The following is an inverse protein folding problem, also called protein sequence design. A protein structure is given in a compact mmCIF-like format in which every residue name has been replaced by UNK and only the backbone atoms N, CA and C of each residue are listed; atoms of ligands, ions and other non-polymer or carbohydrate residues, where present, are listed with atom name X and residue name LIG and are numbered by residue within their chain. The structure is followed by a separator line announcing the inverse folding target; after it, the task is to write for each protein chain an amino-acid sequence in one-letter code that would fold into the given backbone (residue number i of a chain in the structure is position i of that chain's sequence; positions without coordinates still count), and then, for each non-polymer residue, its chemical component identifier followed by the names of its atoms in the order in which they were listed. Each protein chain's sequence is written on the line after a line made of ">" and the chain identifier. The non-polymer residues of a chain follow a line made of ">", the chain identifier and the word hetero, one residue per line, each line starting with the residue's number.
data_IF_288370041246
#
_entry.id   IF_288370041246
#
_cell.length_a   1.000
_cell.length_b   1.000
_cell.length_c   1.000
_cell.angle_alpha   90.00
_cell.angle_beta   90.00
_cell.angle_gamma   90.00
#
_symmetry.space_group_name_H-M   'P 1'
#
loop_
_entity.id
_entity.type
_entity.pdbx_description
1 polymer ?
#
# COMPACT_ATOMS: atom_id res chain seq x y z
N UNK A 1 -4.12 12.01 2.95
CA UNK A 1 -4.08 10.96 1.84
C UNK A 1 -3.81 9.83 3.04
N UNK A 2 -4.06 8.51 2.46
CA UNK A 2 -3.30 7.36 3.28
C UNK A 2 -2.21 6.99 3.35
N UNK A 3 -1.28 6.39 3.79
CA UNK A 3 -0.27 5.26 3.71
C UNK A 3 0.17 4.92 2.33
N UNK A 4 -1.16 3.89 1.76
CA UNK A 4 -1.33 4.04 0.47
C UNK A 4 -0.49 4.56 -0.92
N UNK A 5 -0.96 6.36 -0.46
CA UNK A 5 -0.32 7.17 -1.07
C UNK A 5 0.91 7.89 -0.93
N UNK A 6 0.78 7.99 0.17
CA UNK A 6 2.20 8.73 0.91
C UNK A 6 3.56 8.29 0.79
N UNK A 7 3.36 7.18 1.25
CA UNK A 7 4.62 5.98 0.84
C UNK A 7 5.64 6.17 -0.49
N UNK A 8 4.12 5.65 -1.67
CA UNK A 8 5.11 5.28 -2.81
C UNK A 8 5.28 6.73 -3.48
N UNK A 9 5.01 7.89 -3.12
CA UNK A 9 4.91 9.13 -3.92
C UNK A 9 6.59 9.50 -3.39
N UNK A 10 6.85 9.42 -1.82
CA UNK A 10 8.41 9.50 -0.95
C UNK A 10 9.08 8.87 -1.69
N UNK A 11 9.08 7.38 -2.10
CA UNK A 11 9.83 6.73 -2.84
C UNK A 11 10.21 6.77 -4.12
N UNK A 12 9.53 7.39 -4.57
CA UNK A 12 9.46 8.12 -6.46
C UNK A 12 10.74 9.27 -5.65
N UNK A 13 10.02 10.08 -4.98
CA UNK A 13 11.09 11.40 -5.16
C UNK A 13 12.02 11.36 -4.37
N UNK A 14 12.50 10.13 -3.77
CA UNK A 14 14.14 9.58 -3.21
C UNK A 14 14.47 9.24 -3.95
N UNK A 15 14.07 8.16 -5.63
CA UNK A 15 14.94 7.92 -6.46
C UNK A 15 14.69 8.85 -7.49
N UNK A 16 14.16 10.13 -7.67
CA UNK A 16 14.70 11.23 -8.37
C UNK A 16 15.70 11.96 -7.92
N UNK A 17 15.55 12.11 -6.52
CA UNK A 17 16.94 12.72 -5.82
C UNK A 17 17.87 12.10 -6.49
N UNK A 18 18.11 10.61 -6.13
CA UNK A 18 19.11 9.71 -6.17
C UNK A 18 19.48 9.79 -7.54
N UNK A 19 19.03 9.91 -8.78
CA UNK A 19 19.60 9.83 -9.84
C UNK A 19 19.41 11.74 -10.29
N UNK A 20 18.93 12.55 -9.89
CA UNK A 20 19.31 13.70 -9.88
C UNK A 20 19.37 14.39 -8.81
N UNK A 21 20.13 14.86 -8.17
CA UNK A 21 20.86 15.74 -6.65
C UNK A 21 19.89 16.47 -6.55
N UNK A 22 20.02 17.61 -7.71
CA UNK A 22 19.95 19.25 -8.22
C UNK A 22 18.23 19.07 -7.82
N UNK A 23 16.98 18.65 -8.07
CA UNK A 23 16.00 18.40 -8.24
C UNK A 23 15.37 18.68 -7.32
N UNK A 24 14.80 20.06 -7.81
CA UNK A 24 13.84 20.92 -6.49
C UNK A 24 12.48 19.96 -6.54
N UNK A 25 12.17 19.18 -5.25
CA UNK A 25 10.54 18.04 -5.19
C UNK A 25 10.26 19.06 -3.96
N UNK A 26 8.51 19.13 -4.56
CA UNK A 26 7.64 20.41 -3.68
C UNK A 26 6.30 18.93 -3.68
N UNK A 27 5.62 18.77 -2.10
CA UNK A 27 4.90 17.76 -2.03
C UNK A 27 3.40 18.83 -2.08
N UNK A 28 2.55 18.59 -2.51
CA UNK A 28 1.22 18.96 -2.20
C UNK A 28 0.47 18.18 -1.35
N UNK A 29 -0.35 18.37 -0.57
CA UNK A 29 -1.42 17.44 0.37
C UNK A 29 -2.26 18.30 0.55
N UNK A 30 -3.14 17.63 1.36
CA UNK A 30 -4.45 17.83 2.23
C UNK A 30 -3.91 18.78 3.24
N UNK A 31 -4.59 19.47 3.87
CA UNK A 31 -4.14 20.29 5.43
C UNK A 31 -4.77 19.54 6.57
N UNK A 32 -4.11 18.76 7.73
CA UNK A 32 -4.18 17.96 8.62
C UNK A 32 -4.52 16.68 8.50
N UNK A 33 -3.96 16.24 7.03
CA UNK A 33 -3.93 14.59 7.26
C UNK A 33 -2.38 14.27 7.35
N UNK A 34 -1.95 12.88 7.34
CA UNK A 34 -0.88 12.60 7.39
C UNK A 34 0.26 12.82 6.88
N UNK A 35 0.13 13.01 5.29
CA UNK A 35 0.82 13.68 4.38
C UNK A 35 1.46 14.88 5.43
N UNK A 36 1.21 15.38 5.87
CA UNK A 36 1.58 16.91 6.29
C UNK A 36 2.94 16.64 7.67
N UNK A 37 2.66 15.40 8.43
CA UNK A 37 3.96 14.82 9.42
C UNK A 37 4.63 14.03 8.34
N UNK A 38 4.38 13.02 7.79
CA UNK A 38 5.06 12.09 7.31
C UNK A 38 6.16 12.66 5.88
N UNK A 39 5.63 13.36 5.14
CA UNK A 39 6.39 13.77 3.94
C UNK A 39 7.64 15.06 4.12
N UNK A 40 7.33 15.53 5.28
CA UNK A 40 8.72 16.50 6.11
C UNK A 40 9.78 15.42 6.99
N UNK A 41 9.29 14.37 7.60
CA UNK A 41 9.87 13.66 8.22
C UNK A 41 10.77 12.92 7.34
N UNK A 42 10.17 12.84 6.06
CA UNK A 42 10.88 12.28 4.85
C UNK A 42 11.98 13.16 4.45
N UNK A 43 12.47 14.43 4.55
CA UNK A 43 13.15 15.15 4.09
C UNK A 43 12.85 15.94 2.93
N UNK A 44 10.97 16.33 2.79
CA UNK A 44 10.72 17.49 1.66
C UNK A 44 9.83 18.19 2.38
N UNK A 45 9.78 19.31 1.40
CA UNK A 45 9.03 20.46 1.66
C UNK A 45 7.65 20.26 1.28
N UNK A 46 6.34 19.71 1.73
CA UNK A 46 4.71 20.01 1.64
C UNK A 46 4.47 21.01 1.59
N UNK A 47 3.18 21.88 1.17
CA UNK A 47 2.20 22.81 0.86
C UNK A 47 0.58 22.16 1.08
N UNK A 48 0.19 22.43 2.01
CA UNK A 48 -1.30 22.36 2.17
C UNK A 48 -2.18 22.53 1.56
N UNK A 49 -3.46 22.52 0.86
CA UNK A 49 -4.51 22.64 0.34
C UNK A 49 -5.64 22.58 1.23
N UNK A 50 -6.88 23.08 1.26
CA UNK A 50 -7.88 23.11 2.18
C UNK A 50 -8.91 22.37 1.24
N UNK A 51 -8.77 21.57 0.95
CA UNK A 51 -9.48 19.81 0.16
C UNK A 51 -9.98 18.94 1.01
N UNK A 52 -11.07 18.87 0.57
CA UNK A 52 -11.54 17.10 1.71
C UNK A 52 -12.13 16.64 0.58
N UNK A 53 -12.16 14.95 0.88
CA UNK A 53 -12.33 13.85 -0.26
C UNK A 53 -14.29 13.72 0.12
N UNK A 54 -14.87 13.44 -0.51
CA UNK A 54 -16.57 12.91 -0.75
C UNK A 54 -16.61 12.28 0.12
N UNK A 55 -17.72 12.82 1.26
CA UNK A 55 -18.20 12.07 2.55
C UNK A 55 -19.44 10.91 1.98
N UNK A 56 -19.10 9.81 1.71
CA UNK A 56 -20.33 8.82 1.22
C UNK A 56 -21.45 8.72 2.69
N UNK A 57 -20.92 8.77 3.98
CA UNK A 57 -22.21 8.46 4.55
C UNK A 57 -22.80 9.72 4.90
N UNK A 58 -22.36 10.81 4.62
CA UNK A 58 -23.23 12.04 5.13
C UNK A 58 -23.10 12.91 3.70
N UNK A 59 -24.12 12.93 2.99
CA UNK A 59 -24.12 13.85 1.85
C UNK A 59 -23.90 15.46 2.09
N UNK A 60 -24.86 15.68 3.15
CA UNK A 60 -25.08 17.03 3.80
C UNK A 60 -23.32 17.70 4.10
N UNK A 61 -22.57 17.03 4.37
CA UNK A 61 -20.83 17.37 4.27
C UNK A 61 -20.13 17.78 3.38
N UNK A 62 -21.30 17.79 2.00
CA UNK A 62 -20.55 17.96 1.08
C UNK A 62 -20.48 18.95 0.02
N UNK A 63 -21.52 19.68 1.05
CA UNK A 63 -22.32 20.52 0.46
C UNK A 63 -20.59 21.85 0.37
N UNK A 64 -20.11 22.06 1.13
CA UNK A 64 -18.49 22.94 0.73
C UNK A 64 -17.54 22.36 0.06
N UNK A 65 -17.92 21.15 -0.73
CA UNK A 65 -17.19 21.15 -1.42
C UNK A 65 -16.73 21.39 -2.60
N UNK A 66 -17.60 21.94 -3.24
CA UNK A 66 -17.18 22.84 -4.57
C UNK A 66 -16.09 24.04 -4.47
N UNK A 67 -16.76 24.95 -3.24
CA UNK A 67 -16.05 25.79 -2.30
C UNK A 67 -14.83 25.49 -1.87
N UNK A 68 -14.16 24.55 -1.09
CA UNK A 68 -12.76 24.00 -1.17
C UNK A 68 -12.40 23.39 -2.35
N UNK A 69 -12.57 23.22 -3.60
CA UNK A 69 -12.45 22.54 -4.88
C UNK A 69 -11.90 24.03 -5.50
N UNK A 70 -12.74 25.20 -5.56
CA UNK A 70 -12.48 26.32 -5.93
C UNK A 70 -11.63 26.96 -5.48
N UNK A 71 -11.44 27.03 -3.96
CA UNK A 71 -10.09 27.82 -3.18
C UNK A 71 -9.06 27.10 -3.51
N UNK A 72 -9.29 25.45 -3.21
CA UNK A 72 -7.54 24.64 -3.62
C UNK A 72 -7.19 24.90 -5.28
N UNK A 73 -7.67 25.61 -6.29
CA UNK A 73 -7.36 25.55 -7.50
C UNK A 73 -6.39 27.27 -7.21
N UNK A 74 -6.87 27.80 -6.06
CA UNK A 74 -5.79 29.47 -6.29
C UNK A 74 -4.72 29.45 -5.64
N UNK A 75 -5.15 28.03 -4.53
CA UNK A 75 -3.96 27.85 -3.76
C UNK A 75 -2.74 27.35 -4.55
N UNK A 76 -3.27 25.95 -5.38
CA UNK A 76 -2.58 25.71 -6.44
C UNK A 76 -1.74 26.63 -7.36
N UNK A 77 -2.73 27.39 -8.06
CA UNK A 77 -2.44 28.73 -8.94
C UNK A 77 -1.02 29.29 -8.14
N UNK A 78 -1.01 29.50 -6.89
CA UNK A 78 0.18 30.34 -5.96
C UNK A 78 0.96 29.54 -5.93
N UNK A 79 1.17 28.29 -5.60
CA UNK A 79 2.11 27.64 -5.39
C UNK A 79 2.65 27.24 -6.99
N UNK A 80 2.00 26.95 -8.15
CA UNK A 80 2.90 27.33 -9.45
C UNK A 80 3.63 28.26 -9.72
N UNK A 81 3.35 29.49 -9.02
CA UNK A 81 3.50 30.48 -9.77
C UNK A 81 4.63 31.08 -8.92
N UNK A 82 5.24 29.86 -7.83
CA UNK A 82 6.52 30.07 -6.77
C UNK A 82 7.17 29.23 -7.06
N UNK A 83 6.56 27.76 -7.39
CA UNK A 83 7.87 26.91 -7.42
C UNK A 83 7.66 26.41 -9.16
N UNK A 84 7.02 27.10 -9.76
CA UNK A 84 7.34 26.99 -11.62
C UNK A 84 7.83 25.13 -12.06
N UNK A 85 6.89 24.32 -11.72
CA UNK A 85 7.79 22.67 -11.95
C UNK A 85 7.59 22.27 -13.41
N UNK A 86 8.81 21.60 -13.60
CA UNK A 86 9.08 21.08 -15.19
C UNK A 86 8.02 19.76 -15.46
N UNK A 87 7.21 19.10 -14.15
CA UNK A 87 6.69 18.19 -14.20
C UNK A 87 5.72 17.61 -12.83
N UNK A 88 4.67 17.25 -13.16
CA UNK A 88 3.84 16.78 -11.78
C UNK A 88 3.56 15.61 -11.86
N UNK A 89 3.90 14.96 -10.74
CA UNK A 89 3.70 13.40 -10.43
C UNK A 89 2.57 13.50 -9.67
N UNK A 90 1.01 12.54 -9.54
CA UNK A 90 -0.06 12.30 -8.87
C UNK A 90 0.45 10.33 -8.43
N UNK A 91 -0.50 10.31 -6.97
CA UNK A 91 -0.43 9.23 -6.44
C UNK A 91 -1.91 8.50 -6.55
N UNK A 92 -2.79 9.43 -6.46
CA UNK A 92 -3.85 9.09 -6.44
C UNK A 92 -4.38 10.04 -5.44
N UNK A 93 -5.60 9.87 -4.74
CA UNK A 93 -6.53 10.52 -3.70
C UNK A 93 -7.19 11.75 -4.54
N UNK A 94 -7.86 12.98 -3.31
CA UNK A 94 -9.08 14.01 -4.09
C UNK A 94 -7.86 15.26 -3.69
N UNK A 95 -6.48 15.00 -3.25
CA UNK A 95 -5.52 16.24 -3.22
C UNK A 95 -4.44 16.37 -4.58
N UNK A 96 -4.63 15.28 -5.04
CA UNK A 96 -4.14 15.45 -6.44
C UNK A 96 -4.63 16.22 -7.66
N UNK A 97 -5.91 15.92 -7.62
CA UNK A 97 -7.18 16.00 -8.69
C UNK A 97 -6.86 17.94 -8.89
N UNK A 98 -6.83 18.61 -8.21
CA UNK A 98 -6.69 19.87 -8.52
C UNK A 98 -5.01 20.68 -8.98
N UNK A 99 -4.11 19.88 -8.52
CA UNK A 99 -2.66 19.62 -8.69
C UNK A 99 -2.57 18.92 -10.11
N UNK A 100 -3.18 18.11 -10.48
CA UNK A 100 -2.70 17.73 -11.79
C UNK A 100 -4.07 18.06 -12.82
N UNK A 101 -4.98 18.65 -12.35
CA UNK A 101 -5.82 19.44 -13.49
C UNK A 101 -5.62 20.83 -13.92
N UNK A 102 -4.66 21.44 -12.96
CA UNK A 102 -3.96 23.07 -12.90
C UNK A 102 -3.06 22.63 -14.28
N UNK A 103 -1.87 21.78 -13.82
CA UNK A 103 -1.15 21.29 -14.30
C UNK A 103 -1.38 21.35 -16.10
N UNK A 104 -2.43 20.15 -16.35
CA UNK A 104 -2.57 19.56 -17.33
C UNK A 104 -3.12 21.09 -18.07
N UNK A 105 -4.41 22.13 -17.57
CA UNK A 105 -4.55 23.18 -17.93
C UNK A 105 -2.95 23.92 -18.56
N UNK A 106 -2.24 24.01 -18.17
CA UNK A 106 -1.26 24.94 -18.10
C UNK A 106 0.09 24.00 -19.17
N UNK A 107 -0.15 22.68 -19.65
CA UNK A 107 0.66 21.98 -20.47
C UNK A 107 1.93 21.44 -19.61
N UNK A 108 1.72 21.62 -18.47
CA UNK A 108 2.82 20.75 -18.13
C UNK A 108 2.85 19.55 -18.21
N UNK A 109 3.68 18.33 -18.37
CA UNK A 109 3.94 17.17 -18.37
C UNK A 109 2.96 16.60 -16.72
N UNK A 110 2.24 15.71 -16.71
CA UNK A 110 1.59 14.98 -16.12
C UNK A 110 2.07 13.78 -15.89
N UNK A 111 2.36 13.11 -14.67
CA UNK A 111 2.30 11.68 -14.57
C UNK A 111 1.34 11.22 -13.15
N UNK A 112 0.96 9.94 -13.49
CA UNK A 112 -0.41 10.03 -12.79
C UNK A 112 0.37 7.79 -12.20
N UNK A 113 0.16 7.83 -10.91
CA UNK A 113 0.25 6.30 -10.37
C UNK A 113 -0.77 5.96 -10.25
N UNK A 114 -1.30 4.67 -10.52
CA UNK A 114 -2.72 3.54 -9.99
C UNK A 114 -2.26 2.41 -9.35
N UNK A 115 -2.09 2.57 -8.19
CA UNK A 115 -1.48 1.42 -6.86
C UNK A 115 -2.18 0.14 -6.82
N UNK A 116 -3.93 0.34 -7.43
CA UNK A 116 -4.90 -0.56 -7.29
C UNK A 116 -5.16 -1.18 -8.36
N UNK A 117 -5.79 -2.56 -8.28
CA UNK A 117 -6.52 -3.12 -9.54
C UNK A 117 -7.83 -2.49 -10.08
N UNK A 118 -8.65 -1.57 -9.46
CA UNK A 118 -9.15 -0.38 -9.54
C UNK A 118 -9.19 0.45 -9.50
N UNK A 119 -9.38 1.32 -10.77
CA UNK A 119 -8.57 2.86 -10.69
C UNK A 119 -9.96 3.71 -10.03
N UNK A 120 -9.07 4.54 -9.04
CA UNK A 120 -9.54 5.78 -8.64
C UNK A 120 -9.93 6.91 -10.12
N UNK A 121 -11.60 7.17 -9.39
CA UNK A 121 -12.26 7.96 -10.36
C UNK A 121 -11.33 9.34 -10.48
N UNK A 122 -10.46 9.79 -10.15
CA UNK A 122 -9.79 10.96 -9.91
C UNK A 122 -8.77 10.59 -10.88
N UNK A 123 -8.03 9.49 -11.15
CA UNK A 123 -7.23 9.09 -11.78
C UNK A 123 -7.50 8.68 -13.24
N UNK A 124 -8.95 8.50 -13.22
CA UNK A 124 -9.75 8.00 -14.64
C UNK A 124 -9.92 9.18 -15.36
N UNK A 125 -10.17 10.51 -14.34
CA UNK A 125 -10.53 11.65 -15.13
C UNK A 125 -9.41 12.79 -15.83
N UNK A 126 -7.94 11.86 -15.20
CA UNK A 126 -7.19 12.86 -15.15
C UNK A 126 -6.63 12.21 -16.54
N UNK A 127 -6.75 11.05 -16.92
CA UNK A 127 -5.80 9.78 -17.56
C UNK A 127 -5.66 10.60 -19.01
N UNK A 128 -6.71 10.83 -19.55
CA UNK A 128 -7.01 11.86 -20.80
C UNK A 128 -5.48 12.37 -21.40
N UNK A 129 -5.71 13.47 -20.33
CA UNK A 129 -4.33 14.57 -20.68
C UNK A 129 -3.52 14.17 -20.24
N UNK A 130 -2.99 12.94 -19.00
CA UNK A 130 -1.59 12.78 -18.42
C UNK A 130 -0.55 12.36 -19.41
N UNK A 131 0.73 12.70 -19.48
CA UNK A 131 1.74 12.40 -20.45
C UNK A 131 1.98 10.82 -20.35
N UNK A 132 2.03 10.18 -19.54
CA UNK A 132 1.84 8.61 -18.52
C UNK A 132 1.09 8.30 -17.24
N UNK A 133 1.15 6.93 -17.45
CA UNK A 133 0.37 6.35 -16.28
C UNK A 133 0.63 5.28 -15.67
N UNK A 134 1.69 5.24 -14.43
CA UNK A 134 2.35 4.34 -14.24
C UNK A 134 1.02 3.11 -13.55
N UNK A 135 1.16 1.84 -13.34
CA UNK A 135 0.42 0.82 -12.37
C UNK A 135 0.59 0.15 -12.06
N UNK A 136 0.24 -0.33 -10.94
CA UNK A 136 0.80 -1.23 -9.88
C UNK A 136 0.41 -2.76 -10.37
N UNK A 137 -0.29 -2.53 -11.48
CA UNK A 137 -0.97 -4.31 -11.54
C UNK A 137 -1.04 -4.21 -13.06
N UNK A 138 -1.24 -5.50 -14.25
CA UNK A 138 -1.65 -5.40 -15.64
C UNK A 138 -3.64 -5.36 -15.49
N UNK A 139 -3.51 -5.10 -16.40
CA UNK A 139 -5.16 -5.34 -17.06
C UNK A 139 -6.07 -4.00 -17.08
N UNK A 140 -5.10 -2.91 -16.94
CA UNK A 140 -5.54 -1.71 -16.50
C UNK A 140 -6.54 -0.35 -17.43
N UNK A 141 -6.19 -1.29 -19.13
CA UNK A 141 -6.76 -1.08 -20.04
C UNK A 141 -7.62 -0.57 -20.11
N UNK A 142 -8.72 -0.87 -19.45
CA UNK A 142 -10.28 -0.47 -19.34
C UNK A 142 -10.50 0.67 -18.71
N UNK A 143 -9.75 0.72 -17.80
CA UNK A 143 -9.93 2.28 -16.76
C UNK A 143 -9.18 3.87 -17.52
N UNK A 144 -7.79 3.19 -18.40
CA UNK A 144 -6.72 4.18 -18.94
C UNK A 144 -6.73 3.75 -20.82
N UNK A 145 -6.25 5.15 -21.43
CA UNK A 145 -5.51 4.96 -22.55
C UNK A 145 -4.25 3.66 -22.42
N UNK A 146 -4.47 2.86 -23.39
CA UNK A 146 -3.64 1.45 -23.41
C UNK A 146 -2.02 2.46 -23.95
N UNK A 147 -1.91 3.29 -24.75
CA UNK A 147 -1.05 3.91 -24.97
C UNK A 147 0.04 4.33 -23.80
N UNK A 148 -0.86 5.52 -23.15
CA UNK A 148 -0.26 5.15 -21.83
C UNK A 148 0.42 4.86 -20.62
N UNK A 149 -0.18 3.37 -21.03
CA UNK A 149 -0.41 2.83 -19.25
C UNK A 149 1.73 2.42 -19.40
N UNK A 150 2.24 1.79 -18.12
CA UNK A 150 3.19 1.67 -17.89
C UNK A 150 3.11 0.47 -16.45
N UNK A 151 3.22 -0.72 -16.72
CA UNK A 151 2.85 -1.69 -15.60
C UNK A 151 4.03 -1.40 -14.97
N UNK A 152 4.62 -0.72 -13.69
CA UNK A 152 5.45 -0.77 -13.36
C UNK A 152 5.59 -1.37 -11.58
N UNK A 153 4.54 -1.64 -11.22
CA UNK A 153 4.09 -2.15 -9.89
C UNK A 153 4.62 -1.04 -9.00
N UNK A 154 4.00 -1.43 -7.68
CA UNK A 154 3.74 -0.47 -6.54
C UNK A 154 4.99 0.13 -6.18
N UNK A 155 5.35 1.02 -6.04
CA UNK A 155 7.19 1.96 -5.42
C UNK A 155 6.89 1.05 -3.52
N UNK A 156 7.80 0.42 -3.12
CA UNK A 156 8.28 -0.02 -2.27
C UNK A 156 9.00 0.56 -1.20
N UNK A 157 8.92 0.22 -0.05
CA UNK A 157 10.14 0.89 0.88
C UNK A 157 11.22 0.10 0.54
N UNK A 158 12.15 0.20 0.39
CA UNK A 158 13.83 -0.51 0.45
C UNK A 158 13.84 -1.59 1.44
N UNK A 159 13.72 -1.10 2.53
CA UNK A 159 13.76 -2.13 3.55
C UNK A 159 13.30 -3.09 3.71
N UNK A 160 11.87 -3.10 3.24
CA UNK A 160 10.88 -4.50 3.09
C UNK A 160 12.05 -5.21 1.57
N UNK A 161 12.46 -4.69 0.50
CA UNK A 161 13.11 -5.17 -0.90
C UNK A 161 14.18 -6.10 -0.17
N UNK A 162 15.05 -5.31 0.59
CA UNK A 162 16.24 -5.43 0.80
C UNK A 162 16.27 -5.57 2.05
N UNK A 163 15.93 -7.07 3.05
CA UNK A 163 15.74 -6.96 4.37
C UNK A 163 17.17 -7.72 4.51
N UNK A 164 18.02 -7.15 5.21
CA UNK A 164 19.03 -7.44 6.12
C UNK A 164 19.46 -8.29 6.94
N UNK A 165 18.39 -9.33 7.37
CA UNK A 165 18.29 -10.49 7.96
C UNK A 165 18.12 -11.92 7.56
N UNK A 166 18.60 -12.73 8.33
CA UNK A 166 18.36 -14.39 8.26
C UNK A 166 17.18 -14.55 9.04
N UNK A 167 16.26 -15.17 8.03
CA UNK A 167 14.95 -15.68 8.99
C UNK A 167 15.14 -16.09 10.45
N UNK A 168 16.44 -16.71 10.80
CA UNK A 168 16.51 -17.28 12.01
C UNK A 168 17.03 -16.00 13.32
N UNK A 169 17.70 -14.86 12.52
CA UNK A 169 17.30 -13.53 13.13
C UNK A 169 16.42 -13.03 13.40
N UNK A 170 15.62 -12.54 12.25
CA UNK A 170 14.54 -11.72 12.36
C UNK A 170 13.47 -12.44 13.05
N UNK A 171 13.52 -14.13 13.57
CA UNK A 171 12.54 -14.52 14.72
C UNK A 171 13.26 -14.21 16.22
N UNK A 172 14.34 -14.48 16.20
CA UNK A 172 14.66 -14.44 17.49
C UNK A 172 14.44 -12.63 17.80
N UNK A 173 14.30 -11.76 17.21
CA UNK A 173 13.68 -10.25 16.95
C UNK A 173 12.50 -9.91 17.77
N UNK A 174 11.46 -11.31 17.68
CA UNK A 174 10.12 -11.50 18.44
C UNK A 174 10.13 -12.75 19.07
N UNK A 175 11.61 -13.09 19.97
CA UNK A 175 11.01 -13.65 20.66
C UNK A 175 10.90 -14.96 20.34
N UNK A 176 10.76 -15.63 19.08
CA UNK A 176 10.40 -16.98 18.41
C UNK A 176 11.42 -17.76 18.15
N UNK A 177 10.95 -19.41 17.73
CA UNK A 177 11.84 -20.03 17.47
C UNK A 177 12.20 -20.67 15.93
N UNK A 178 13.20 -20.79 15.75
CA UNK A 178 13.59 -20.84 14.00
C UNK A 178 13.17 -22.20 13.63
N UNK A 179 12.81 -23.40 14.16
CA UNK A 179 12.72 -24.39 14.19
C UNK A 179 10.68 -24.81 13.70
N UNK A 180 10.01 -23.49 13.89
CA UNK A 180 8.63 -23.82 13.99
C UNK A 180 7.98 -22.50 12.87
N UNK A 181 6.92 -23.14 12.61
CA UNK A 181 6.85 -22.20 11.45
C UNK A 181 5.81 -20.92 11.76
N UNK A 182 5.73 -20.04 10.72
CA UNK A 182 5.17 -18.56 11.93
C UNK A 182 4.17 -18.22 10.84
N UNK A 183 3.37 -17.69 11.28
CA UNK A 183 2.26 -16.93 10.67
C UNK A 183 2.08 -15.37 10.53
N UNK A 184 2.95 -14.09 10.18
CA UNK A 184 2.43 -12.64 10.21
C UNK A 184 0.90 -12.56 10.28
N UNK A 185 0.17 -12.06 10.79
CA UNK A 185 -0.61 -11.07 10.99
C UNK A 185 -0.92 -10.12 10.94
N UNK A 186 -1.36 -9.11 10.32
CA UNK A 186 -1.28 -7.54 9.90
C UNK A 186 -2.37 -7.22 8.96
N UNK A 187 -3.65 -6.23 10.05
CA UNK A 187 -4.97 -5.49 9.87
C UNK A 187 -4.42 -4.03 9.19
N UNK A 188 -3.21 -3.58 9.00
CA UNK A 188 -3.01 -2.37 8.62
C UNK A 188 -2.96 -1.28 9.86
N UNK A 189 -2.72 0.13 10.21
CA UNK A 189 -2.26 0.83 11.53
C UNK A 189 -3.57 0.72 12.25
N UNK A 190 -4.46 0.67 11.50
CA UNK A 190 -6.21 0.33 12.65
C UNK A 190 -6.39 -0.70 12.92
N UNK A 191 -5.38 -1.91 12.38
CA UNK A 191 -6.21 -2.95 12.49
C UNK A 191 -7.61 -3.86 12.22
N UNK A 192 -7.56 -5.09 12.08
CA UNK A 192 -9.21 -5.19 11.45
C UNK A 192 -9.90 -5.96 12.44
N UNK A 193 -10.91 -5.72 12.92
CA UNK A 193 -11.33 -6.30 14.04
C UNK A 193 -12.00 -8.21 13.97
N UNK A 194 -12.47 -8.22 12.92
CA UNK A 194 -12.77 -9.49 12.29
C UNK A 194 -11.71 -10.60 12.65
N UNK A 195 -10.41 -9.94 11.86
CA UNK A 195 -9.08 -10.88 11.65
C UNK A 195 -8.72 -11.26 13.26
N UNK A 196 -8.58 -9.86 13.58
CA UNK A 196 -8.26 -10.01 15.03
C UNK A 196 -9.22 -10.68 15.99
N UNK A 197 -10.38 -10.99 16.20
CA UNK A 197 -10.91 -11.69 16.71
C UNK A 197 -11.16 -13.21 16.29
N UNK A 198 -10.99 -13.75 15.16
CA UNK A 198 -10.80 -14.88 14.62
C UNK A 198 -9.40 -15.41 14.68
N UNK A 199 -8.33 -14.42 15.01
CA UNK A 199 -7.12 -15.08 15.32
C UNK A 199 -7.23 -15.47 17.02
N UNK A 200 -7.71 -14.66 17.76
CA UNK A 200 -7.60 -14.62 18.80
C UNK A 200 -8.73 -15.85 19.83
N UNK A 201 -9.52 -16.46 18.89
CA UNK A 201 -10.27 -17.59 19.22
C UNK A 201 -9.36 -18.84 18.56
N UNK A 202 -8.50 -18.18 17.58
CA UNK A 202 -7.58 -19.50 17.24
C UNK A 202 -6.41 -20.08 18.33
N UNK A 203 -6.00 -19.06 19.10
CA UNK A 203 -5.05 -19.05 19.80
C UNK A 203 -4.62 -20.55 19.87
N UNK A 204 -5.05 -21.32 21.12
CA UNK A 204 -5.09 -22.64 21.21
C UNK A 204 -4.84 -23.76 20.38
N UNK A 205 -5.29 -23.42 19.29
CA UNK A 205 -5.61 -24.47 17.85
C UNK A 205 -4.00 -24.23 17.43
N UNK A 206 -3.37 -23.00 17.30
CA UNK A 206 -1.98 -21.95 16.69
C UNK A 206 -0.95 -22.87 17.86
N UNK A 207 -1.12 -23.14 19.47
CA UNK A 207 -0.13 -23.56 19.84
C UNK A 207 -0.16 -25.18 20.21
N UNK A 208 -1.11 -26.19 20.04
CA UNK A 208 -1.47 -27.23 19.43
C UNK A 208 -0.97 -27.76 18.62
N UNK A 209 -0.84 -26.31 16.95
CA UNK A 209 0.00 -27.39 16.13
C UNK A 209 1.10 -26.83 15.81
N UNK A 210 1.90 -26.54 17.37
CA UNK A 210 3.33 -25.83 16.95
C UNK A 210 3.19 -24.75 16.13
N UNK A 211 2.16 -23.60 16.07
CA UNK A 211 2.20 -22.85 15.18
C UNK A 211 2.77 -21.08 15.60
N UNK A 212 3.76 -20.29 15.38
CA UNK A 212 4.02 -19.61 15.72
C UNK A 212 3.26 -18.31 15.30
N UNK A 213 2.86 -16.85 15.98
CA UNK A 213 2.17 -15.87 15.01
C UNK A 213 3.21 -14.64 15.70
N UNK A 214 3.42 -13.91 14.68
CA UNK A 214 4.03 -12.33 14.17
C UNK A 214 2.54 -11.59 14.30
N UNK A 215 2.01 -11.26 15.48
CA UNK A 215 0.20 -10.71 15.19
C UNK A 215 0.37 -8.75 15.39
N UNK A 216 -0.09 -8.21 14.38
CA UNK A 216 -0.32 -7.08 14.69
C UNK A 216 -1.59 -6.58 14.72
N UNK A 217 -1.98 -6.13 15.82
CA UNK A 217 -3.88 -5.62 16.27
C UNK A 217 -4.25 -4.47 15.88
N UNK A 218 -3.66 -3.47 15.77
CA UNK A 218 -3.82 -2.28 15.26
C UNK A 218 -3.91 -1.38 16.60
N UNK A 219 -3.82 -0.38 17.11
CA UNK A 219 -4.17 0.61 18.28
C UNK A 219 -5.47 0.12 18.79
N UNK A 220 -7.05 0.60 17.95
CA UNK A 220 -8.11 0.46 18.16
C UNK A 220 -7.80 -1.31 19.21
N UNK A 221 -8.29 -1.21 20.48
CA UNK A 221 -8.67 -2.79 20.68
C UNK A 221 -7.67 -3.29 21.43
N UNK A 222 -6.49 -2.74 21.32
CA UNK A 222 -5.16 -3.63 21.43
C UNK A 222 -4.79 -4.19 22.80
N UNK A 223 -5.29 -3.97 23.64
CA UNK A 223 -5.13 -4.21 25.34
C UNK A 223 -5.33 -5.60 25.56
N UNK A 224 -6.68 -6.00 24.63
CA UNK A 224 -7.45 -7.03 25.13
C UNK A 224 -6.84 -8.55 24.55
N UNK A 225 -6.67 -7.91 22.95
CA UNK A 225 -5.74 -8.52 22.43
C UNK A 225 -4.14 -9.16 22.97
N UNK A 226 -3.69 -7.99 23.46
CA UNK A 226 -2.63 -8.35 24.13
C UNK A 226 -2.83 -9.45 25.39
N UNK A 227 -3.68 -8.56 26.14
CA UNK A 227 -4.17 -9.31 27.24
C UNK A 227 -4.34 -11.17 26.99
N UNK A 228 -5.74 -11.62 26.16
CA UNK A 228 -5.51 -12.97 25.52
C UNK A 228 -4.49 -13.43 25.01
N UNK A 229 -2.99 -12.94 24.52
CA UNK A 229 -2.68 -13.34 23.82
C UNK A 229 -0.99 -13.88 24.80
N UNK A 230 -1.39 -13.03 25.78
CA UNK A 230 0.11 -13.17 27.16
C UNK A 230 0.47 -14.60 27.52
N UNK A 231 -0.34 -15.24 27.51
CA UNK A 231 -0.27 -16.86 27.94
C UNK A 231 -0.32 -18.01 26.93
N UNK A 232 0.11 -16.98 25.94
CA UNK A 232 0.49 -18.08 24.27
C UNK A 232 1.78 -18.07 24.20
N UNK A 233 3.39 -18.71 24.82
CA UNK A 233 4.43 -18.65 24.45
C UNK A 233 4.92 -18.72 22.91
N UNK A 234 4.17 -18.91 22.28
CA UNK A 234 4.28 -19.05 20.96
C UNK A 234 3.67 -17.88 19.87
N UNK A 235 3.60 -16.48 20.60
CA UNK A 235 2.85 -15.56 20.09
C UNK A 235 3.90 -14.29 20.20
N UNK A 236 4.17 -13.86 19.30
CA UNK A 236 4.40 -11.94 19.55
C UNK A 236 3.12 -11.49 19.36
N UNK A 237 2.69 -10.53 19.87
CA UNK A 237 1.56 -10.00 19.89
C UNK A 237 2.15 -8.25 20.02
N UNK A 238 1.54 -7.49 19.54
CA UNK A 238 1.81 -5.83 19.40
C UNK A 238 0.27 -4.59 18.70
N UNK A 239 0.34 -4.13 19.57
CA UNK A 239 -0.18 -2.68 18.53
C UNK A 239 -0.37 -2.34 17.19
N UNK A 240 1.30 -1.91 16.90
CA UNK A 240 1.74 -2.19 15.67
C UNK A 240 3.92 -2.21 16.10
N UNK A 241 3.48 -2.93 14.38
CA UNK A 241 5.08 -3.48 14.31
C UNK A 241 6.12 -2.37 13.73
N UNK A 242 7.12 -1.58 14.22
CA UNK A 242 7.83 -0.65 13.21
C UNK A 242 8.58 -1.28 12.30
N UNK A 243 9.51 -2.85 12.62
CA UNK A 243 10.24 -3.16 11.62
C UNK A 243 9.58 -4.38 11.16
N UNK A 244 8.74 -3.73 9.50
CA UNK A 244 8.07 -4.58 8.72
C UNK A 244 8.49 -5.94 7.88
N UNK A 245 10.17 -5.47 7.61
CA UNK A 245 11.29 -6.16 7.34
C UNK A 245 11.64 -7.47 7.66
N UNK A 246 11.70 -7.39 9.04
CA UNK A 246 12.11 -8.38 10.14
C UNK A 246 10.82 -9.12 10.06
N UNK A 247 9.50 -8.87 9.99
CA UNK A 247 8.47 -9.63 10.57
C UNK A 247 8.11 -10.37 9.12
N UNK A 248 8.42 -9.46 8.01
CA UNK A 248 8.16 -10.48 6.39
C UNK A 248 9.08 -11.29 6.63
N UNK A 249 10.66 -10.96 7.10
CA UNK A 249 11.52 -12.43 6.83
C UNK A 249 11.50 -13.21 7.73
N UNK A 250 10.80 -13.17 9.13
CA UNK A 250 10.43 -14.05 9.79
C UNK A 250 9.00 -14.70 9.55
N UNK A 251 8.15 -14.46 8.96
CA UNK A 251 7.35 -15.66 8.31
C UNK A 251 7.37 -16.46 7.33
N UNK A 252 6.09 -17.06 6.87
CA UNK A 252 5.81 -18.63 6.17
C UNK A 252 4.59 -18.09 5.12
N UNK A 253 3.83 -17.57 6.08
CA UNK A 253 2.37 -16.72 6.05
C UNK A 253 2.23 -15.42 5.85
N UNK A 254 1.57 -14.99 5.18
CA UNK A 254 0.88 -13.51 5.67
C UNK A 254 -0.38 -13.44 5.61
N UNK A 255 -1.45 -12.56 6.88
CA UNK A 255 -2.95 -12.78 6.60
C UNK A 255 -2.66 -11.25 6.96
N UNK A 256 -3.59 -10.62 5.64
CA UNK A 256 -3.20 -9.25 5.78
C UNK A 256 -4.80 -8.78 4.81
N UNK A 257 -5.34 -7.43 5.16
CA UNK A 257 -6.15 -7.05 4.31
C UNK A 257 -5.42 -6.82 2.95
N UNK A 258 -6.16 -6.60 1.74
CA UNK A 258 -5.68 -6.51 0.56
C UNK A 258 -5.52 -5.07 0.20
N UNK A 259 -5.32 -4.24 0.94
CA UNK A 259 -4.72 -3.04 0.55
C UNK A 259 -3.23 -3.09 -1.22
N UNK A 260 -3.64 -2.15 -1.77
CA UNK A 260 -2.50 -2.33 -2.68
C UNK A 260 -1.25 -2.31 -2.14
N UNK A 261 -0.43 -1.78 -1.31
CA UNK A 261 0.60 -1.77 -0.88
C UNK A 261 1.34 -3.04 0.03
N UNK A 262 0.62 -3.64 0.46
CA UNK A 262 0.36 -5.15 1.30
C UNK A 262 0.34 -6.02 0.21
N UNK A 263 -0.41 -5.90 -0.92
CA UNK A 263 -0.04 -7.63 -1.77
C UNK A 263 0.75 -7.32 -2.49
N UNK A 264 1.70 -5.95 -2.74
CA UNK A 264 2.85 -5.66 -3.61
C UNK A 264 4.15 -5.94 -2.54
N UNK A 265 4.02 -5.47 -1.06
CA UNK A 265 5.26 -6.48 -0.12
C UNK A 265 4.81 -7.46 0.20
N UNK A 266 3.71 -7.91 0.25
CA UNK A 266 3.56 -9.88 0.22
C UNK A 266 3.97 -10.01 -0.73
N UNK A 267 4.00 -9.63 -2.39
CA UNK A 267 4.52 -10.35 -3.64
C UNK A 267 6.12 -10.24 -3.71
N UNK A 268 6.52 -9.29 -3.47
CA UNK A 268 7.93 -9.08 -3.39
C UNK A 268 8.96 -9.37 -2.21
N UNK A 269 8.56 -9.50 -1.33
CA UNK A 269 8.99 -10.56 -0.04
C UNK A 269 8.83 -12.08 -0.47
N UNK A 270 8.00 -12.72 -1.63
CA UNK A 270 7.54 -14.53 -2.09
C UNK A 270 6.86 -15.02 -0.85
N UNK A 271 6.23 -14.21 0.09
CA UNK A 271 5.78 -14.98 1.06
C UNK A 271 3.94 -15.10 0.27
N UNK A 272 3.78 -16.39 1.37
CA UNK A 272 2.31 -16.88 0.76
C UNK A 272 1.36 -16.17 1.47
N UNK A 273 0.35 -15.69 0.71
CA UNK A 273 -0.65 -14.51 1.51
C UNK A 273 -1.86 -15.05 1.41
N UNK A 274 -2.41 -14.49 2.25
CA UNK A 274 -3.84 -14.86 3.12
C UNK A 274 -4.64 -14.05 2.88
N UNK A 275 -5.48 -13.36 2.25
CA UNK A 275 -6.19 -11.67 1.99
C UNK A 275 -7.27 -11.64 2.55
N UNK A 276 -7.91 -10.99 3.59
CA UNK A 276 -8.88 -10.63 3.51
C UNK A 276 -9.43 -9.43 3.14
N UNK A 277 -10.36 -9.15 2.22
CA UNK A 277 -10.28 -7.86 1.70
C UNK A 277 -11.72 -7.36 2.35
N UNK A 278 -11.25 -5.79 3.06
CA UNK A 278 -12.03 -4.82 4.02
C UNK A 278 -13.45 -4.74 3.24
N UNK A 279 -14.34 -5.23 3.79
CA UNK A 279 -15.53 -5.42 3.34
C UNK A 279 -16.16 -3.93 2.67
N UNK A 280 -16.08 -2.85 3.43
CA UNK A 280 -16.38 -1.37 3.03
C UNK A 280 -15.64 -0.37 2.34
N UNK A 281 -14.15 -0.93 1.84
CA UNK A 281 -13.21 -0.79 0.18
C UNK A 281 -14.15 -0.14 -0.37
N UNK A 282 -14.02 1.13 -0.67
CA UNK A 282 -14.11 2.10 -2.29
C UNK A 282 -14.19 1.06 -3.16
N UNK A 283 -15.45 0.88 -3.84
CA UNK A 283 -15.40 0.21 -5.11
C UNK A 283 -15.09 -1.33 -4.60
N UNK A 284 -14.92 -1.52 -3.58
CA UNK A 284 -14.84 -2.50 -3.81
C UNK A 284 -12.97 -3.36 -4.35
N UNK A 285 -12.10 -2.00 -4.16
CA UNK A 285 -10.72 -2.25 -4.91
C UNK A 285 -10.09 -3.54 -3.92
N UNK A 286 -9.86 -3.63 -2.97
CA UNK A 286 -9.38 -4.95 -2.21
C UNK A 286 -9.79 -5.89 -2.59
N UNK A 287 -10.85 -6.64 -2.72
CA UNK A 287 -11.00 -7.77 -3.50
C UNK A 287 -10.46 -7.83 -4.89
N UNK A 288 -10.77 -6.82 -5.77
CA UNK A 288 -9.92 -6.85 -7.15
C UNK A 288 -8.39 -6.98 -7.00
N UNK A 289 -8.12 -6.02 -5.82
CA UNK A 289 -6.30 -5.96 -5.68
C UNK A 289 -6.37 -7.86 -5.34
N UNK A 290 -6.43 -8.59 -4.52
CA UNK A 290 -6.70 -9.78 -4.14
C UNK A 290 -6.82 -10.53 -5.58
N UNK A 291 -7.72 -10.70 -5.77
CA UNK A 291 -8.08 -11.22 -7.10
C UNK A 291 -7.64 -11.43 -8.42
N UNK A 292 -6.20 -10.53 -7.95
CA UNK A 292 -5.36 -10.39 -8.94
C UNK A 292 -4.17 -11.51 -8.88
N UNK A 293 -4.07 -11.94 -8.22
CA UNK A 293 -3.18 -12.87 -7.32
C UNK A 293 -3.47 -14.12 -7.11
N UNK A 294 -5.20 -14.10 -6.87
CA UNK A 294 -5.85 -15.32 -6.28
C UNK A 294 -6.54 -16.33 -7.59
N UNK A 295 -6.84 -15.72 -9.01
CA UNK A 295 -7.16 -15.90 -9.82
C UNK A 295 -5.93 -16.62 -10.63
N UNK A 296 -4.41 -16.52 -10.38
CA UNK A 296 -3.95 -16.96 -10.60
C UNK A 296 -3.07 -18.17 -10.17
N UNK A 297 -3.48 -18.55 -8.78
CA UNK A 297 -2.80 -19.14 -7.85
C UNK A 297 -2.18 -19.07 -7.10
N UNK A 298 -1.86 -17.39 -7.03
CA UNK A 298 -0.60 -16.93 -5.97
C UNK A 298 -0.99 -16.42 -5.32
N UNK A 299 -2.25 -16.73 -4.41
CA UNK A 299 -2.65 -16.37 -3.22
C UNK A 299 -4.08 -17.03 -2.78
N UNK A 300 -4.32 -16.71 -1.39
CA UNK A 300 -5.52 -17.36 -0.95
C UNK A 300 -6.63 -15.61 -0.58
N UNK A 301 -7.90 -16.56 -0.44
CA UNK A 301 -8.67 -15.45 -0.22
C UNK A 301 -9.54 -15.87 0.74
N UNK A 302 -10.24 -14.65 2.07
CA UNK A 302 -10.93 -15.37 2.65
C UNK A 302 -12.16 -14.34 2.88
N UNK A 303 -13.27 -14.49 2.77
CA UNK A 303 -14.62 -13.57 2.75
C UNK A 303 -14.28 -12.75 4.56
N UNK A 304 -14.59 -11.03 4.44
CA UNK A 304 -14.54 -10.97 5.79
C UNK A 304 -15.66 -11.46 6.73
N UNK A 305 -16.82 -11.95 6.16
CA UNK A 305 -17.81 -12.39 6.72
C UNK A 305 -17.69 -14.07 7.18
N UNK A 306 -16.48 -14.23 6.55
CA UNK A 306 -16.43 -16.03 6.50
C UNK A 306 -15.22 -16.49 7.51
N UNK A 307 -14.85 -15.15 7.89
CA UNK A 307 -13.51 -15.08 8.79
C UNK A 307 -13.20 -16.09 9.93
N UNK A 308 -14.33 -15.96 10.62
CA UNK A 308 -13.94 -16.50 11.69
C UNK A 308 -14.50 -18.24 11.52
N UNK A 309 -15.37 -18.65 10.55
CA UNK A 309 -15.19 -20.03 10.21
C UNK A 309 -14.21 -20.63 9.27
N UNK A 310 -13.53 -20.17 8.51
CA UNK A 310 -12.35 -20.27 7.54
C UNK A 310 -11.42 -20.40 7.68
N UNK A 311 -11.30 -18.91 7.87
CA UNK A 311 -9.55 -18.00 8.02
C UNK A 311 -8.83 -19.66 9.19
N UNK A 312 -8.81 -20.33 10.66
CA UNK A 312 -8.01 -20.57 11.03
C UNK A 312 -7.68 -21.75 10.14
N UNK A 313 -8.90 -22.60 10.04
CA UNK A 313 -8.64 -23.33 9.11
C UNK A 313 -8.26 -23.96 7.96
N UNK A 314 -8.05 -22.66 6.95
CA UNK A 314 -7.66 -22.32 6.17
C UNK A 314 -5.66 -22.54 5.62
N UNK A 315 -5.37 -21.53 7.78
CA UNK A 315 -4.17 -21.03 7.70
C UNK A 315 -3.62 -23.02 8.19
N UNK A 316 -4.34 -23.75 8.96
CA UNK A 316 -3.82 -24.85 9.73
C UNK A 316 -3.57 -25.96 8.51
N UNK A 317 -4.47 -25.86 7.97
CA UNK A 317 -4.13 -27.05 6.24
C UNK A 317 -2.98 -25.97 5.34
N UNK A 318 -3.04 -24.70 5.10
CA UNK A 318 -2.14 -24.22 4.11
C UNK A 318 -0.60 -24.31 4.93
N UNK A 319 -0.61 -24.39 6.19
CA UNK A 319 0.86 -24.24 6.42
C UNK A 319 1.81 -25.70 6.99
N UNK A 320 0.81 -26.74 6.85
CA UNK A 320 1.38 -28.15 6.75
C UNK A 320 1.33 -28.67 5.36
N UNK A 321 0.91 -27.57 4.18
CA UNK A 321 0.87 -28.49 3.21
C UNK A 321 2.16 -27.54 2.21
N UNK A 322 3.23 -27.97 2.29
CA UNK A 322 4.64 -27.66 1.68
C UNK A 322 4.29 -27.72 0.22
N UNK A 323 4.20 -28.51 -0.10
CA UNK A 323 3.93 -28.25 -1.61
C UNK A 323 3.03 -27.17 -2.44
N UNK A 324 1.58 -27.15 -1.91
CA UNK A 324 0.68 -26.01 -1.57
C UNK A 324 1.19 -24.76 -2.09
N UNK A 325 2.32 -24.69 -0.43
CA UNK A 325 2.75 -23.43 -0.43
C UNK A 325 3.94 -22.76 -1.30
N UNK A 326 4.77 -23.97 -2.09
CA UNK A 326 5.88 -23.75 -2.91
C UNK A 326 5.12 -23.55 -4.36
N UNK A 327 4.08 -24.06 -4.45
CA UNK A 327 3.24 -23.31 -5.97
C UNK A 327 2.96 -22.65 -5.95
N UNK A 328 2.52 -21.86 -4.65
CA UNK A 328 1.48 -20.79 -4.60
C UNK A 328 3.15 -19.76 -4.87
N UNK A 329 3.99 -19.70 -4.01
CA UNK A 329 5.00 -19.42 -3.93
C UNK A 329 5.47 -18.71 -5.71
N UNK A 330 5.80 -20.01 -6.33
CA UNK A 330 6.29 -19.68 -7.64
C UNK A 330 5.26 -18.98 -9.02
N UNK A 331 3.48 -19.39 -8.67
CA UNK A 331 2.78 -18.48 -9.28
C UNK A 331 3.26 -16.71 -8.96
N UNK A 332 3.40 -16.43 -7.38
CA UNK A 332 3.55 -15.20 -7.03
C UNK A 332 4.69 -14.31 -7.59
N UNK A 333 5.70 -15.23 -8.29
CA UNK A 333 7.08 -14.51 -8.73
C UNK A 333 7.09 -13.46 -9.71
N UNK A 334 5.71 -13.75 -10.70
CA UNK A 334 5.62 -12.69 -11.77
C UNK A 334 4.83 -11.37 -11.57
N UNK A 335 4.63 -11.65 -10.21
CA UNK A 335 4.03 -9.91 -9.30
C UNK A 335 5.13 -9.46 -8.28
N UNK A 336 6.06 -10.29 -8.27
CA UNK A 336 7.38 -9.78 -7.49
C UNK A 336 7.99 -8.47 -8.65
N UNK A 337 7.43 -7.28 -8.49
CA UNK A 337 7.79 -6.12 -9.78
C UNK A 337 8.41 -5.53 -8.42
N UNK A 338 9.65 -5.45 -8.84
CA UNK A 338 11.28 -4.56 -7.85
C UNK A 338 11.08 -3.47 -8.56
N UNK A 339 11.40 -2.63 -7.96
CA UNK A 339 12.61 -1.14 -8.37
C UNK A 339 11.25 -0.06 -9.27
N UNK A 340 10.05 0.18 -8.67
CA UNK A 340 9.33 0.54 -9.18
C UNK A 340 9.35 2.23 -9.22
N UNK A 341 9.98 2.61 -7.98
CA UNK A 341 10.07 3.99 -7.48
C UNK A 341 11.26 4.40 -9.00
N UNK A 342 12.35 3.68 -8.55
CA UNK A 342 13.25 3.57 -9.54
C UNK A 342 12.77 4.12 -11.50
N UNK A 343 12.38 2.69 -11.64
CA UNK A 343 11.77 3.18 -12.71
C UNK A 343 11.04 4.27 -13.07
N UNK A 344 10.22 4.84 -12.59
CA UNK A 344 8.80 5.76 -12.54
C UNK A 344 9.50 7.12 -12.11
N UNK A 345 10.60 7.34 -11.82
CA UNK A 345 11.59 8.29 -11.62
C UNK A 345 12.46 8.67 -13.03
N UNK A 346 13.03 7.12 -13.48
CA UNK A 346 13.95 7.64 -14.42
C UNK A 346 12.81 7.81 -16.15
N UNK A 347 11.69 7.87 -16.19
CA UNK A 347 10.68 8.21 -17.06
C UNK A 347 10.42 9.31 -16.75
N UNK A 348 10.20 9.71 -15.75
CA UNK A 348 9.78 11.08 -15.23
C UNK A 348 11.44 12.22 -16.16
N UNK A 349 11.98 11.77 -15.69
CA UNK A 349 13.42 12.38 -15.83
C UNK A 349 14.15 12.38 -17.33
N UNK A 350 13.75 11.75 -18.13
CA UNK A 350 13.90 11.28 -19.54
C UNK A 350 12.54 12.23 -19.95
N UNK A 351 11.66 12.20 -19.89
CA UNK A 351 10.39 12.87 -20.32
C UNK A 351 11.01 14.38 -20.01
N UNK A 352 11.65 15.16 -18.71
CA UNK A 352 11.87 16.20 -18.83
C UNK A 352 13.03 16.83 -19.56
N UNK A 353 13.78 16.20 -19.77
CA UNK A 353 15.04 16.31 -20.41
C UNK A 353 14.83 16.37 -21.83
N UNK A 354 14.05 14.97 -22.92
CA UNK A 354 13.83 15.56 -24.02
C UNK A 354 13.05 16.71 -24.35
N UNK A 355 12.38 17.57 -23.69
CA UNK A 355 11.59 18.49 -23.65
C UNK A 355 12.31 20.19 -23.58
N UNK A 356 13.48 19.15 -22.73
CA UNK A 356 13.98 20.64 -22.46
C UNK A 356 15.81 21.09 -23.45
N UNK A 357 15.57 19.86 -24.45
CA UNK A 357 16.41 20.34 -25.34
C UNK A 357 15.76 20.28 -26.69
#
# INVERSE_FOLDING_TARGET
>A
GTGGHIFPAIAVAQAIQKIQPDAAILFVGATGKMEMEKVPQAGFEIKGLTIAGLNRMNIFKNITLPFKLIKSFFQVRKIFASFKPNAVFGVGGYSSFPVLKFAQAKSIPTFIHESNAFAGKSNQWLAEHATKIFTGTNGMEHFFPASKIMVTGNPIRKNIVEAPYSTEAALLQFGLLPSRKTILIIGGSLGAKSINAAIQNGLPQFLKNDIQLIWQTGKPGASGYLKAAATFPNVYVSSFIDDMSAAYTAADIVVSRSGAMAVAEISVTGKVGVFVPYPFAAEDHQTFNAMQLVNKGAALIVKDNQVNEQLISTLLSLIKDAQRMNNIKKQLQPFALLNADNLIAEQIIQHIQKHNS
#
